data_IF_384213152146
#
_entry.id   IF_384213152146
#
_cell.length_a   1.000
_cell.length_b   1.000
_cell.length_c   1.000
_cell.angle_alpha   90.00
_cell.angle_beta   90.00
_cell.angle_gamma   90.00
#
_symmetry.space_group_name_H-M   'P 1'
#
loop_
_entity.id
_entity.type
_entity.pdbx_description
1 polymer ?
#
# COMPACT_ATOMS: atom_id res chain seq x y z
N UNK A 1 5.83 -23.24 -5.96
CA UNK A 1 5.24 -22.70 -4.19
C UNK A 1 6.63 -22.28 -3.38
N UNK A 2 7.62 -22.64 -3.09
CA UNK A 2 8.59 -21.89 -2.22
C UNK A 2 9.36 -20.45 -2.96
N UNK A 3 9.73 -20.99 -4.00
CA UNK A 3 10.18 -19.37 -5.16
C UNK A 3 9.09 -18.46 -5.24
N UNK A 4 7.82 -18.53 -5.00
CA UNK A 4 6.87 -17.58 -5.39
C UNK A 4 6.75 -17.29 -4.03
N UNK A 5 6.42 -17.42 -2.82
CA UNK A 5 7.01 -17.22 -1.57
C UNK A 5 7.82 -16.19 -1.53
N UNK A 6 8.85 -16.57 -2.16
CA UNK A 6 10.11 -15.81 -1.55
C UNK A 6 10.14 -13.99 -2.55
N UNK A 7 9.58 -14.27 -3.53
CA UNK A 7 9.35 -13.46 -4.74
C UNK A 7 8.04 -12.45 -3.96
N UNK A 8 7.35 -12.71 -3.57
CA UNK A 8 5.98 -12.01 -2.75
C UNK A 8 7.04 -11.21 -1.89
N UNK A 9 7.59 -12.14 -0.84
CA UNK A 9 7.88 -11.32 0.15
C UNK A 9 9.34 -10.23 -0.27
N UNK A 10 10.12 -10.50 -1.25
CA UNK A 10 10.90 -9.54 -1.45
C UNK A 10 10.11 -8.21 -1.97
N UNK A 11 8.88 -8.29 -2.79
CA UNK A 11 8.32 -7.55 -3.61
C UNK A 11 7.51 -6.90 -2.14
N UNK A 12 7.21 -7.52 -0.92
CA UNK A 12 6.28 -6.54 0.11
C UNK A 12 7.48 -5.73 0.67
N UNK A 13 8.65 -6.23 0.61
CA UNK A 13 10.05 -5.60 1.38
C UNK A 13 10.51 -4.31 0.89
N UNK A 14 10.22 -4.57 -0.61
CA UNK A 14 10.75 -3.07 -1.43
C UNK A 14 9.39 -2.10 -1.33
N UNK A 15 9.48 -0.40 -2.03
CA UNK A 15 8.34 0.29 -2.05
C UNK A 15 7.70 0.03 -2.92
N UNK A 16 6.34 -0.45 -3.10
CA UNK A 16 5.22 -0.83 -4.28
C UNK A 16 5.25 0.40 -5.59
N UNK A 17 6.15 0.10 -6.60
CA UNK A 17 6.51 0.90 -7.63
C UNK A 17 5.15 0.76 -8.93
N UNK A 18 4.49 -0.19 -8.20
CA UNK A 18 3.08 -0.80 -9.12
C UNK A 18 1.67 -0.55 -8.83
N UNK A 19 0.62 -0.36 -9.46
CA UNK A 19 -0.50 0.00 -9.34
C UNK A 19 -1.15 -1.34 -9.51
N UNK A 20 -2.79 -1.73 -8.64
CA UNK A 20 -3.04 -3.37 -8.86
C UNK A 20 -3.95 -3.05 -10.59
N UNK A 21 -4.34 -2.33 -11.56
CA UNK A 21 -3.79 -2.37 -13.05
C UNK A 21 -2.43 -2.99 -13.53
N UNK A 22 -1.25 -2.36 -13.23
CA UNK A 22 -0.33 -3.26 -14.13
C UNK A 22 -0.17 -4.49 -13.86
N UNK A 23 -0.28 -5.28 -12.28
CA UNK A 23 -0.73 -6.92 -12.28
C UNK A 23 -1.46 -7.32 -13.05
N UNK A 24 -2.47 -6.73 -12.93
CA UNK A 24 -3.36 -7.21 -14.13
C UNK A 24 -3.49 -7.21 -15.74
N UNK A 25 -3.11 -6.29 -16.28
CA UNK A 25 -2.61 -6.10 -17.40
C UNK A 25 -1.42 -6.89 -17.90
N UNK A 26 -0.19 -6.89 -17.22
CA UNK A 26 0.67 -7.89 -17.34
C UNK A 26 2.06 -8.07 -16.37
N UNK A 27 1.66 -9.13 -15.31
CA UNK A 27 2.22 -9.49 -13.79
C UNK A 27 3.88 -9.95 -14.79
N UNK A 28 4.25 -10.53 -15.85
CA UNK A 28 5.37 -10.51 -15.81
C UNK A 28 6.54 -9.43 -16.03
N UNK A 29 5.96 -8.74 -16.51
CA UNK A 29 6.55 -6.94 -16.83
C UNK A 29 6.59 -6.52 -15.14
N UNK A 30 5.42 -6.61 -14.65
CA UNK A 30 5.69 -6.33 -12.97
C UNK A 30 7.33 -7.30 -12.54
N UNK A 31 7.29 -8.52 -12.52
CA UNK A 31 7.96 -9.43 -11.94
C UNK A 31 9.34 -8.67 -12.57
N UNK A 32 9.81 -8.68 -13.99
CA UNK A 32 10.88 -8.16 -14.65
C UNK A 32 11.35 -7.05 -14.13
N UNK A 33 10.64 -5.52 -13.76
CA UNK A 33 10.85 -4.66 -12.73
C UNK A 33 11.73 -4.64 -12.08
N UNK A 34 11.17 -5.81 -10.90
CA UNK A 34 12.02 -6.55 -9.66
C UNK A 34 13.38 -7.32 -9.94
N UNK A 35 13.27 -7.41 -11.39
CA UNK A 35 14.05 -8.34 -11.38
C UNK A 35 14.15 -10.10 -11.58
N UNK A 36 12.87 -10.40 -11.69
CA UNK A 36 12.77 -11.46 -11.84
C UNK A 36 12.32 -11.90 -13.35
N UNK A 37 12.83 -13.07 -13.67
CA UNK A 37 12.65 -13.44 -14.68
C UNK A 37 12.21 -15.11 -14.54
N UNK A 38 11.12 -15.56 -14.25
CA UNK A 38 10.59 -16.69 -13.99
C UNK A 38 9.39 -17.36 -14.53
N UNK A 39 9.70 -18.62 -15.30
CA UNK A 39 8.85 -19.38 -15.91
C UNK A 39 7.69 -19.57 -14.54
N UNK A 40 6.47 -19.09 -14.87
CA UNK A 40 5.67 -19.57 -13.85
C UNK A 40 4.42 -20.60 -14.68
N UNK A 41 3.99 -21.81 -14.15
CA UNK A 41 3.02 -22.21 -14.73
C UNK A 41 1.29 -21.53 -14.32
N UNK A 42 0.38 -21.44 -15.24
CA UNK A 42 -0.76 -21.21 -14.75
C UNK A 42 -1.20 -20.96 -13.62
N UNK A 43 -1.40 -21.96 -13.16
CA UNK A 43 -1.81 -21.86 -11.14
C UNK A 43 -0.67 -21.03 -10.68
N UNK A 44 0.22 -21.32 -10.54
CA UNK A 44 1.36 -20.11 -9.87
C UNK A 44 1.06 -18.92 -10.40
N UNK A 45 0.93 -17.97 -11.65
CA UNK A 45 0.74 -17.44 -11.88
C UNK A 45 -0.34 -16.32 -11.87
N UNK A 46 -1.62 -17.16 -11.21
CA UNK A 46 -2.97 -16.37 -10.99
C UNK A 46 -2.78 -16.51 -9.47
N UNK A 47 -1.77 -17.27 -8.23
CA UNK A 47 -1.39 -17.04 -7.02
C UNK A 47 -0.83 -16.08 -6.67
N UNK A 48 0.46 -15.45 -7.71
CA UNK A 48 1.43 -14.38 -8.13
C UNK A 48 0.10 -12.87 -8.15
N UNK A 49 -0.58 -13.47 -9.19
CA UNK A 49 -1.45 -11.96 -9.45
C UNK A 49 -2.11 -11.46 -8.04
N UNK A 50 -2.74 -12.49 -7.35
CA UNK A 50 -3.58 -12.33 -6.29
C UNK A 50 -2.81 -11.80 -4.74
N UNK A 51 -1.94 -12.49 -4.83
CA UNK A 51 -0.95 -11.84 -4.15
C UNK A 51 -0.38 -10.02 -4.68
N UNK A 52 0.17 -10.01 -5.64
CA UNK A 52 0.67 -9.04 -5.97
C UNK A 52 -0.46 -7.63 -6.06
N UNK A 53 -1.27 -8.19 -6.11
CA UNK A 53 -2.76 -7.29 -6.48
C UNK A 53 -3.18 -6.86 -5.19
N UNK A 54 -3.27 -7.80 -4.10
CA UNK A 54 -3.76 -7.48 -2.65
C UNK A 54 -2.37 -6.52 -2.18
N UNK A 55 -1.24 -6.59 -2.30
CA UNK A 55 -0.09 -5.58 -1.90
C UNK A 55 -0.51 -4.39 -2.97
N UNK A 56 -0.65 -4.18 -3.85
CA UNK A 56 -0.57 -3.01 -4.67
C UNK A 56 -2.00 -2.32 -4.27
N UNK A 57 -3.10 -3.15 -3.80
CA UNK A 57 -4.37 -2.39 -3.31
C UNK A 57 -3.76 -1.70 -1.99
N UNK A 58 -3.73 -2.94 -1.03
CA UNK A 58 -3.04 -2.29 0.30
C UNK A 58 -2.26 -1.21 0.43
N UNK A 59 -1.20 -0.69 -0.63
CA UNK A 59 -0.09 0.84 -0.99
C UNK A 59 -0.89 1.69 -1.70
N UNK A 60 -1.86 2.01 -2.37
CA UNK A 60 -2.55 2.51 -2.84
C UNK A 60 -3.53 3.25 -2.04
N UNK A 61 -3.82 2.26 -1.16
CA UNK A 61 -5.15 2.52 -0.01
C UNK A 61 -3.93 3.45 1.29
N UNK A 62 -3.37 2.89 1.46
CA UNK A 62 -1.88 4.40 2.11
C UNK A 62 -1.81 5.39 1.94
N UNK A 63 -1.34 5.31 0.32
CA UNK A 63 -0.75 6.21 0.21
C UNK A 63 -2.11 7.49 -0.08
N UNK A 64 -3.35 6.77 -0.13
CA UNK A 64 -4.77 7.94 -0.67
C UNK A 64 -5.06 8.54 1.14
N UNK A 65 -4.51 7.75 2.08
CA UNK A 65 -4.81 7.99 3.42
C UNK A 65 -3.50 8.87 3.75
N UNK A 66 -2.47 9.25 3.21
CA UNK A 66 -1.54 10.06 3.68
C UNK A 66 -1.51 11.55 2.84
N UNK A 67 -2.33 10.86 1.86
CA UNK A 67 -2.54 12.76 1.00
C UNK A 67 -3.87 13.33 2.04
N UNK A 68 -4.95 12.27 2.31
CA UNK A 68 -5.92 13.26 3.00
C UNK A 68 -5.34 13.47 4.02
N UNK A 69 -4.65 12.71 4.86
CA UNK A 69 -4.14 13.26 6.22
C UNK A 69 -3.26 14.63 6.09
N UNK A 70 -2.49 14.38 5.30
CA UNK A 70 -1.56 15.78 4.22
C UNK A 70 -2.40 17.14 4.00
N UNK A 71 -3.60 16.88 2.92
CA UNK A 71 -4.28 17.92 3.17
C UNK A 71 -5.66 17.96 4.30
N UNK A 72 -5.82 17.06 5.35
CA UNK A 72 -6.19 17.56 6.91
C UNK A 72 -5.15 18.71 7.56
N UNK A 73 -4.16 18.28 7.41
CA UNK A 73 -3.35 19.05 8.46
C UNK A 73 -2.79 20.52 7.41
N UNK A 74 -2.74 20.56 6.22
CA UNK A 74 -2.49 22.10 5.64
C UNK A 74 -3.84 22.87 6.24
N UNK A 75 -5.27 22.20 6.03
CA UNK A 75 -6.26 22.68 6.34
C UNK A 75 -6.60 23.01 7.73
N UNK A 76 -5.78 22.97 8.64
CA UNK A 76 -5.86 22.86 10.04
C UNK A 76 -7.31 21.91 10.65
N UNK A 77 -7.65 20.96 9.65
CA UNK A 77 -8.44 20.38 10.55
C UNK A 77 -7.98 19.19 11.58
N UNK A 78 -6.63 19.00 11.30
CA UNK A 78 -6.47 17.94 12.44
C UNK A 78 -6.10 18.53 14.14
N UNK A 79 -6.39 18.12 15.00
CA UNK A 79 -6.60 18.25 16.30
C UNK A 79 -4.87 18.50 16.97
N UNK A 80 -4.27 19.46 17.40
CA UNK A 80 -3.23 19.97 17.61
C UNK A 80 -2.39 18.75 18.11
N UNK A 81 -2.47 17.77 18.91
CA UNK A 81 -1.81 16.63 19.36
C UNK A 81 -1.38 15.34 18.67
N UNK A 82 -2.89 15.65 16.99
CA UNK A 82 -1.87 15.06 16.27
C UNK A 82 -1.34 15.21 15.12
N UNK A 83 -1.12 16.46 14.92
CA UNK A 83 -0.22 17.41 14.04
C UNK A 83 0.91 16.99 14.78
N UNK A 84 1.10 16.59 15.80
CA UNK A 84 3.00 16.08 16.35
C UNK A 84 3.06 14.89 16.70
N UNK A 85 1.98 13.93 16.42
CA UNK A 85 2.40 12.27 16.56
C UNK A 85 2.11 12.14 15.08
N UNK A 86 1.76 13.02 13.85
CA UNK A 86 2.29 12.18 12.53
C UNK A 86 3.69 12.69 12.32
N UNK A 87 4.35 13.59 13.10
CA UNK A 87 5.76 14.39 12.71
C UNK A 87 6.52 13.05 13.42
N UNK A 88 6.10 12.43 14.12
CA UNK A 88 6.82 11.36 15.27
C UNK A 88 6.76 9.37 14.51
N UNK A 89 5.60 9.39 14.18
CA UNK A 89 4.88 8.26 13.90
C UNK A 89 6.10 7.60 12.49
N UNK A 90 6.44 6.54 12.38
CA UNK A 90 6.75 5.45 11.19
C UNK A 90 6.00 5.15 10.37
N UNK A 91 5.95 5.00 9.15
CA UNK A 91 4.81 4.65 8.13
C UNK A 91 4.13 3.60 7.93
N UNK A 92 4.19 2.79 9.23
CA UNK A 92 3.53 1.76 9.25
C UNK A 92 1.90 1.35 10.16
N UNK A 93 1.41 2.93 10.79
CA UNK A 93 0.46 2.45 11.81
C UNK A 93 -0.43 3.39 10.84
N UNK A 94 -1.40 2.30 9.92
CA UNK A 94 -2.66 2.86 8.95
C UNK A 94 -3.79 2.75 10.12
N UNK A 95 -3.41 2.52 11.05
CA UNK A 95 -5.02 2.51 11.86
C UNK A 95 -5.32 3.68 12.22
N UNK A 96 -5.03 4.74 12.28
CA UNK A 96 -5.19 6.50 12.62
C UNK A 96 -6.21 7.04 12.06
N UNK A 97 -6.49 7.12 10.73
CA UNK A 97 -7.63 7.68 9.90
C UNK A 97 -8.70 7.53 9.58
N UNK A 98 -9.29 6.70 10.34
CA UNK A 98 -10.74 5.96 10.96
C UNK A 98 -11.09 6.75 12.02
N UNK A 99 -10.18 7.09 13.47
CA UNK A 99 -10.01 7.67 14.30
C UNK A 99 -10.58 9.39 14.13
N UNK A 100 -9.67 9.88 13.59
CA UNK A 100 -9.52 11.22 12.99
C UNK A 100 -10.73 11.59 12.18
N UNK A 101 -10.97 10.85 11.10
CA UNK A 101 -12.42 11.27 10.46
C UNK A 101 -13.67 10.89 11.28
N UNK A 102 -13.77 10.14 12.15
CA UNK A 102 -14.97 9.74 13.25
C UNK A 102 -14.92 11.24 13.85
N UNK A 103 -14.00 12.10 14.64
CA UNK A 103 -14.18 13.18 15.29
C UNK A 103 -14.33 14.18 14.80
N UNK A 104 -13.77 14.52 13.71
CA UNK A 104 -14.65 16.18 12.69
C UNK A 104 -16.29 16.06 12.65
N UNK A 105 -16.89 14.69 12.34
CA UNK A 105 -17.96 14.59 12.36
C UNK A 105 -19.04 14.61 13.78
N UNK A 106 -18.11 14.68 14.98
CA UNK A 106 -18.24 15.08 16.06
C UNK A 106 -18.45 16.14 16.63
N UNK A 107 -18.10 16.89 16.09
CA UNK A 107 -17.46 18.60 16.09
C UNK A 107 -18.89 19.33 15.46
N UNK A 108 -19.92 18.93 14.51
CA UNK A 108 -20.84 19.97 14.22
C UNK A 108 -22.21 19.89 14.77
#
# INVERSE_FOLDING_TARGET
MKNIHNIVEYIKQQDCAFTPEDVLEDVDSVLEAFGFCVSLTANERLTVIDELYEIAQANETREAERIVLHAASELGLLQPWYTQQVRHSAPDDSQWIATAMLYAKASE
#
